data_IF_083869943767
#
_entry.id   IF_083869943767
#
_cell.length_a   1.000
_cell.length_b   1.000
_cell.length_c   1.000
_cell.angle_alpha   90.00
_cell.angle_beta   90.00
_cell.angle_gamma   90.00
#
_symmetry.space_group_name_H-M   'P 1'
#
loop_
_entity.id
_entity.type
_entity.pdbx_description
1 polymer ?
#
# COMPACT_ATOMS: atom_id res chain seq x y z
N UNK A 1 -6.96 -13.88 9.79
CA UNK A 1 -7.87 -12.31 9.09
C UNK A 1 -6.25 -11.88 7.48
N UNK A 2 -7.26 -11.74 6.25
CA UNK A 2 -5.84 -11.61 4.84
C UNK A 2 -5.14 -10.00 5.54
N UNK A 3 -4.00 -10.31 5.25
CA UNK A 3 -2.71 -9.29 5.64
C UNK A 3 -2.41 -8.46 4.61
N UNK A 4 -2.93 -7.46 4.77
CA UNK A 4 -2.56 -6.17 3.72
C UNK A 4 -1.55 -5.27 4.17
N UNK A 5 -0.66 -5.11 2.98
CA UNK A 5 0.15 -4.13 3.08
C UNK A 5 0.20 -2.68 2.25
N UNK A 6 -0.34 -1.72 2.48
CA UNK A 6 -0.25 -0.25 1.88
C UNK A 6 0.77 -0.08 1.77
N UNK A 7 1.13 0.16 0.55
CA UNK A 7 2.43 1.22 -0.01
C UNK A 7 2.23 2.69 -0.68
N UNK A 8 2.74 3.59 0.11
CA UNK A 8 3.20 4.55 -0.72
C UNK A 8 4.81 5.18 -0.95
N UNK A 9 5.05 6.64 -1.02
CA UNK A 9 6.74 7.28 -1.19
C UNK A 9 6.70 7.38 0.46
N UNK A 10 6.13 8.10 1.33
CA UNK A 10 6.55 8.70 2.32
C UNK A 10 5.97 8.04 3.63
N UNK A 11 4.50 6.92 3.51
CA UNK A 11 3.73 6.51 4.45
C UNK A 11 3.02 7.42 5.23
N UNK A 12 2.75 8.68 4.82
CA UNK A 12 2.01 9.77 5.48
C UNK A 12 0.52 10.05 5.47
N UNK A 13 0.45 10.14 4.51
CA UNK A 13 -0.58 10.32 3.68
C UNK A 13 -1.57 9.00 3.46
N UNK A 14 -1.51 8.89 2.15
CA UNK A 14 -2.31 7.71 0.99
C UNK A 14 -2.43 5.90 1.85
N UNK A 15 -0.86 5.94 2.21
CA UNK A 15 -1.03 3.95 2.87
C UNK A 15 -1.56 4.92 4.40
N UNK A 16 -0.83 5.09 4.89
CA UNK A 16 -1.44 5.73 6.25
C UNK A 16 -2.61 5.47 6.59
N UNK A 17 -3.49 6.39 5.62
CA UNK A 17 -5.03 6.53 5.69
C UNK A 17 -5.81 5.28 5.30
N UNK A 18 -4.65 4.47 4.47
CA UNK A 18 -5.91 3.18 4.07
C UNK A 18 -5.33 1.94 5.15
N UNK A 19 -3.95 1.85 5.98
CA UNK A 19 -4.59 1.10 6.69
C UNK A 19 -5.20 1.65 8.16
N UNK A 20 -5.76 2.39 8.56
CA UNK A 20 -6.70 3.06 9.89
C UNK A 20 -8.08 2.84 9.04
N UNK A 21 -8.20 3.48 8.10
CA UNK A 21 -9.53 2.66 7.12
C UNK A 21 -9.97 1.19 7.45
N UNK A 22 -9.21 0.38 6.82
CA UNK A 22 -9.44 -1.03 6.98
C UNK A 22 -8.77 -2.26 7.92
N UNK A 23 -8.21 -1.61 9.07
CA UNK A 23 -8.06 -2.30 10.14
C UNK A 23 -9.27 -3.26 10.83
N UNK A 24 -10.72 -2.79 10.57
CA UNK A 24 -11.73 -3.24 10.88
C UNK A 24 -12.23 -4.70 9.78
N UNK A 25 -11.24 -4.58 8.92
CA UNK A 25 -11.51 -5.71 7.70
C UNK A 25 -10.27 -6.64 7.36
N UNK A 26 -9.10 -6.05 7.24
CA UNK A 26 -7.79 -6.80 7.62
C UNK A 26 -7.15 -6.61 8.70
N UNK A 27 -5.69 -7.27 8.66
CA UNK A 27 -4.67 -7.19 9.27
C UNK A 27 -3.75 -6.56 8.38
N UNK A 28 -4.09 -4.58 9.05
CA UNK A 28 -3.20 -3.89 7.88
C UNK A 28 -1.74 -3.25 8.43
N UNK A 29 -1.13 -3.57 7.41
CA UNK A 29 0.03 -2.63 8.21
C UNK A 29 0.21 -1.39 6.51
N UNK A 30 1.19 -0.09 7.04
CA UNK A 30 1.40 0.68 5.91
C UNK A 30 3.50 0.93 6.09
N UNK A 31 3.62 1.25 4.49
CA UNK A 31 5.35 1.49 4.60
C UNK A 31 5.41 2.39 3.59
N UNK A 32 6.34 3.11 3.97
CA UNK A 32 6.92 4.25 2.68
C UNK A 32 7.99 3.52 1.89
N UNK A 33 8.18 3.81 0.63
CA UNK A 33 9.44 3.50 -0.06
C UNK A 33 10.67 4.74 -0.20
N UNK A 34 10.49 5.74 0.34
CA UNK A 34 11.43 6.66 0.31
C UNK A 34 11.43 7.73 1.78
N UNK A 35 10.99 7.28 2.94
CA UNK A 35 10.92 8.10 3.85
C UNK A 35 12.28 7.74 4.77
N UNK A 36 12.27 8.07 6.42
CA UNK A 36 13.55 7.92 6.93
C UNK A 36 13.85 5.93 7.28
N UNK A 37 12.28 5.56 7.25
CA UNK A 37 12.62 3.75 7.48
C UNK A 37 12.14 2.89 6.56
N UNK A 38 12.31 3.15 5.38
CA UNK A 38 11.12 2.40 4.30
C UNK A 38 11.23 1.07 4.34
N UNK A 39 10.48 0.52 3.34
CA UNK A 39 9.69 -1.09 3.46
C UNK A 39 10.90 -1.71 3.34
N UNK A 40 11.05 -2.61 4.08
CA UNK A 40 11.68 -3.76 4.26
C UNK A 40 11.40 -5.25 3.25
N UNK A 41 12.08 -5.72 3.07
CA UNK A 41 11.62 -7.65 2.54
C UNK A 41 10.61 -8.16 3.63
N UNK A 42 10.84 -7.92 5.21
CA UNK A 42 10.04 -8.96 6.17
C UNK A 42 8.78 -8.34 6.26
N UNK A 43 8.81 -6.92 5.78
CA UNK A 43 7.07 -6.51 5.94
C UNK A 43 6.47 -6.97 4.55
N UNK A 44 7.27 -7.00 3.15
CA UNK A 44 6.69 -7.62 1.89
C UNK A 44 6.52 -9.22 2.10
N UNK A 45 6.98 -9.25 3.13
CA UNK A 45 6.72 -11.35 3.04
C UNK A 45 5.79 -11.68 3.86
N UNK A 46 5.50 -10.32 5.13
CA UNK A 46 4.41 -10.55 6.13
C UNK A 46 3.20 -10.50 5.25
N UNK A 47 2.76 -9.64 4.15
CA UNK A 47 1.97 -9.48 3.95
C UNK A 47 1.44 -10.77 2.79
N UNK A 48 0.13 -10.93 2.79
CA UNK A 48 -0.56 -11.81 1.82
C UNK A 48 -0.73 -11.06 0.17
N UNK A 49 -1.27 -9.30 0.37
CA UNK A 49 -1.47 -8.84 -0.45
C UNK A 49 -0.91 -7.60 -0.25
N UNK A 50 -0.11 -6.65 -1.52
CA UNK A 50 0.64 -5.71 -1.48
C UNK A 50 -0.17 -4.91 -2.12
N UNK A 51 -0.57 -3.88 -1.82
CA UNK A 51 -1.18 -2.54 -2.19
C UNK A 51 -0.11 -1.28 -2.37
N UNK A 52 0.15 -1.10 -3.97
CA UNK A 52 0.59 0.20 -4.09
C UNK A 52 -0.54 1.28 -4.47
N UNK A 53 -0.03 2.57 -4.55
CA UNK A 53 -0.90 3.78 -4.70
C UNK A 53 -0.66 4.11 -6.42
N UNK A 54 0.81 3.82 -6.93
CA UNK A 54 0.83 4.29 -7.97
C UNK A 54 2.00 3.18 -8.77
N UNK A 55 1.84 3.12 -9.99
CA UNK A 55 2.49 2.13 -10.54
C UNK A 55 3.96 1.90 -10.94
N UNK A 56 4.75 3.53 -10.56
CA UNK A 56 5.76 3.61 -9.99
C UNK A 56 6.31 3.24 -9.00
N UNK A 57 5.51 2.70 -8.09
CA UNK A 57 6.17 2.07 -6.47
C UNK A 57 5.93 0.65 -6.97
N UNK A 58 5.04 -0.07 -7.69
CA UNK A 58 5.38 -1.29 -8.34
C UNK A 58 6.55 -1.80 -8.62
N UNK A 59 6.78 -0.74 -9.59
CA UNK A 59 8.29 -0.83 -10.26
C UNK A 59 9.58 -0.92 -9.10
N UNK A 60 9.36 0.15 -8.14
CA UNK A 60 10.41 0.61 -7.34
C UNK A 60 10.56 -0.84 -6.33
N UNK A 61 9.30 -1.70 -5.64
CA UNK A 61 9.50 -3.09 -5.65
C UNK A 61 10.32 -4.32 -6.13
N UNK A 62 9.61 -3.86 -7.05
CA UNK A 62 10.22 -4.81 -8.35
C UNK A 62 12.03 -4.70 -8.34
N UNK A 63 12.55 -3.74 -8.35
CA UNK A 63 14.03 -3.36 -8.61
C UNK A 63 14.73 -3.27 -6.94
N UNK A 64 13.94 -3.11 -6.13
CA UNK A 64 14.42 -3.13 -4.49
C UNK A 64 14.06 -4.63 -4.04
N UNK A 65 12.96 -5.49 -4.40
CA UNK A 65 13.04 -6.96 -3.55
C UNK A 65 12.45 -7.80 -5.04
N UNK A 66 13.18 -7.98 -5.49
CA UNK A 66 12.71 -8.76 -6.73
C UNK A 66 12.58 -10.25 -6.80
N UNK A 67 13.17 -10.91 -5.89
CA UNK A 67 12.69 -12.23 -5.41
C UNK A 67 10.78 -12.22 -4.76
N UNK A 68 10.81 -11.28 -3.37
CA UNK A 68 9.28 -11.13 -3.21
C UNK A 68 8.70 -10.29 -4.55
N UNK A 69 8.98 -9.46 -5.15
CA UNK A 69 8.17 -9.53 -6.56
C UNK A 69 7.40 -10.06 -7.15
N UNK A 70 8.35 -11.14 -7.34
CA UNK A 70 7.50 -12.52 -8.20
C UNK A 70 7.22 -13.49 -7.47
N UNK A 71 7.22 -13.33 -5.95
CA UNK A 71 6.31 -14.20 -5.00
C UNK A 71 5.09 -13.85 -4.64
N UNK A 72 4.63 -12.43 -4.87
CA UNK A 72 4.18 -11.74 -3.78
C UNK A 72 2.83 -11.03 -4.86
N UNK A 73 1.60 -11.02 -4.56
CA UNK A 73 0.15 -10.48 -5.87
C UNK A 73 0.77 -8.54 -4.98
N UNK A 74 1.03 -7.80 -6.22
CA UNK A 74 1.40 -6.57 -5.88
C UNK A 74 0.29 -5.83 -6.78
N UNK A 75 -1.03 -5.52 -6.30
CA UNK A 75 -2.00 -4.23 -7.14
C UNK A 75 -1.56 -2.96 -6.55
N UNK A 76 -2.45 -2.04 -8.03
CA UNK A 76 -1.88 -0.82 -7.75
C UNK A 76 -3.88 -0.06 -7.64
N UNK A 77 -3.75 0.71 -6.64
CA UNK A 77 -5.02 1.58 -6.70
C UNK A 77 -4.84 3.10 -8.17
N UNK A 78 -4.15 2.95 -8.94
CA UNK A 78 -4.10 4.56 -9.40
C UNK A 78 -4.24 5.46 -8.66
N UNK A 79 -4.10 6.11 -7.45
CA UNK A 79 -4.75 7.07 -6.75
C UNK A 79 -3.16 7.62 -6.62
N UNK A 80 -3.45 8.90 -7.29
CA UNK A 80 -1.94 9.83 -7.55
C UNK A 80 -1.89 10.98 -5.87
N UNK A 81 -0.60 11.14 -5.97
CA UNK A 81 -0.07 11.86 -4.45
C UNK A 81 -0.50 13.35 -4.49
N UNK A 82 -1.36 13.77 -4.48
CA UNK A 82 -1.92 15.01 -4.18
C UNK A 82 -3.16 15.01 -3.05
N UNK A 83 -3.11 14.10 -2.38
CA UNK A 83 -4.26 13.94 -1.03
C UNK A 83 -3.51 13.98 -0.15
N UNK A 84 -3.94 14.44 1.11
CA UNK A 84 -3.76 14.91 2.59
C UNK A 84 -4.24 13.21 3.19
N UNK A 85 -3.57 13.38 4.84
CA UNK A 85 -4.18 12.08 5.75
C UNK A 85 -5.61 12.40 5.82
N UNK A 86 -6.47 11.15 6.11
CA UNK A 86 -7.90 11.11 6.31
C UNK A 86 -8.86 12.11 5.54
N UNK A 87 -8.06 12.80 4.06
CA UNK A 87 -8.99 13.75 3.35
C UNK A 87 -10.11 12.61 2.59
N UNK A 88 -11.41 13.62 2.94
CA UNK A 88 -12.62 12.65 2.67
C UNK A 88 -12.62 11.68 0.74
N UNK A 89 -12.11 12.89 -0.14
CA UNK A 89 -12.08 12.54 -0.93
C UNK A 89 -11.09 11.14 -1.43
N UNK A 90 -9.90 11.11 -0.54
CA UNK A 90 -9.05 10.10 -0.86
C UNK A 90 -9.99 8.96 0.16
N UNK A 91 -10.52 8.52 1.21
CA UNK A 91 -11.38 8.19 1.78
C UNK A 91 -12.59 6.83 0.66
N UNK A 92 -12.98 7.50 0.23
CA UNK A 92 -14.27 7.38 -0.92
C UNK A 92 -13.15 6.63 -1.68
N UNK A 93 -12.31 7.35 -2.88
CA UNK A 93 -10.92 6.76 -3.85
C UNK A 93 -11.03 5.65 -2.85
N UNK A 94 -10.39 4.94 -2.09
CA UNK A 94 -9.75 4.34 -1.38
C UNK A 94 -10.93 3.01 -1.14
N UNK A 95 -12.42 3.07 -0.66
CA UNK A 95 -12.92 2.44 -0.66
C UNK A 95 -14.10 1.46 -1.66
N UNK A 96 -13.61 2.76 -2.78
CA UNK A 96 -14.13 2.15 -4.28
C UNK A 96 -13.38 1.10 -4.79
N UNK A 97 -12.13 1.32 -4.57
CA UNK A 97 -10.97 0.64 -5.24
C UNK A 97 -10.85 -0.18 -4.41
N UNK A 98 -10.81 -0.54 -3.24
CA UNK A 98 -10.45 -1.83 -2.52
C UNK A 98 -11.61 -3.06 -2.61
N UNK A 99 -13.15 -2.17 -2.73
CA UNK A 99 -13.97 -3.34 -2.92
C UNK A 99 -13.99 -3.65 -4.24
N UNK A 100 -13.41 -3.00 -5.11
CA UNK A 100 -12.77 -3.95 -6.39
C UNK A 100 -12.22 -4.46 -6.80
N UNK A 101 -11.28 -4.65 -5.95
CA UNK A 101 -9.70 -5.48 -5.92
C UNK A 101 -9.89 -6.57 -4.81
N UNK A 102 -10.57 -6.08 -3.98
CA UNK A 102 -10.04 -7.56 -2.65
C UNK A 102 -12.06 -7.67 -1.90
#
# INVERSE_FOLDING_TARGET
MMKVLFICNQNENRSKTAEELFKDRFDTKSAGLFNETPVNASELEWADKIIVMEDIQRSEIAKRFPKQYIQKQILCLNIPDIYHYNQPKLIKLLKSEISKLL
#
